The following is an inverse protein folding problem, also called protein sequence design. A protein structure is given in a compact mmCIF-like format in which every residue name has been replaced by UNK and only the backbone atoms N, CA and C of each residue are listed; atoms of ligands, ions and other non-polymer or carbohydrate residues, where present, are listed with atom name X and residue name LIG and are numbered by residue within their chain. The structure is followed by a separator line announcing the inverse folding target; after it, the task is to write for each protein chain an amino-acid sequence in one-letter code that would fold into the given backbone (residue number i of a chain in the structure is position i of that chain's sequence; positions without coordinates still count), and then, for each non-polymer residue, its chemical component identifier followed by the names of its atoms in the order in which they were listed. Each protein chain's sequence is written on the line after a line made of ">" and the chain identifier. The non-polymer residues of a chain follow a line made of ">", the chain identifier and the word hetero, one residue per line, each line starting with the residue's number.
data_IF_797609488206
#
_entry.id   IF_797609488206
#
_cell.length_a   1.000
_cell.length_b   1.000
_cell.length_c   1.000
_cell.angle_alpha   90.00
_cell.angle_beta   90.00
_cell.angle_gamma   90.00
#
_symmetry.space_group_name_H-M   'P 1'
#
loop_
_entity.id
_entity.type
_entity.pdbx_description
1 polymer ?
#
# COMPACT_ATOMS: atom_id res chain seq x y z
N UNK A 1 2.50 -8.94 -2.14
CA UNK A 1 3.46 -9.97 -1.45
C UNK A 1 2.21 -10.99 -1.35
N UNK A 2 2.59 -12.34 -0.82
CA UNK A 2 1.41 -13.45 0.04
C UNK A 2 1.16 -13.06 1.15
N UNK A 3 2.14 -12.74 1.75
CA UNK A 3 1.96 -12.77 3.27
C UNK A 3 2.25 -11.41 3.54
N UNK A 4 1.55 -10.97 4.87
CA UNK A 4 1.70 -9.72 5.43
C UNK A 4 3.26 -9.20 5.92
N UNK A 5 4.06 -10.48 6.23
CA UNK A 5 5.61 -10.44 6.83
C UNK A 5 6.19 -9.74 5.20
N UNK A 6 6.27 -10.47 4.51
CA UNK A 6 6.98 -10.09 2.88
C UNK A 6 6.18 -8.98 2.96
N UNK A 7 5.28 -8.44 2.69
CA UNK A 7 4.72 -6.59 2.43
C UNK A 7 5.58 -5.92 2.94
N UNK A 8 5.89 -6.15 4.67
CA UNK A 8 6.36 -5.24 5.42
C UNK A 8 8.10 -5.03 5.56
N UNK A 9 8.55 -6.19 4.60
CA UNK A 9 10.23 -6.30 4.06
C UNK A 9 10.24 -5.63 3.21
N UNK A 10 9.41 -5.91 2.03
CA UNK A 10 9.18 -5.04 0.90
C UNK A 10 9.14 -3.39 0.98
N UNK A 11 8.21 -3.21 1.96
CA UNK A 11 7.96 -1.38 2.58
C UNK A 11 9.31 -1.28 2.64
N UNK A 12 9.74 -1.85 4.04
CA UNK A 12 11.25 -1.26 5.02
C UNK A 12 12.21 -1.09 3.06
N UNK A 13 12.50 -1.92 2.94
CA UNK A 13 13.58 -2.44 1.54
C UNK A 13 12.92 -0.91 0.53
N UNK A 14 11.77 -0.88 0.37
CA UNK A 14 11.52 0.53 -0.67
C UNK A 14 11.60 1.82 0.11
N UNK A 15 11.17 1.87 1.23
CA UNK A 15 11.35 3.60 2.09
C UNK A 15 12.68 3.47 1.96
N UNK A 16 13.75 2.75 1.80
CA UNK A 16 14.97 3.46 1.67
C UNK A 16 15.53 4.26 0.50
N UNK A 17 14.51 3.93 -0.41
CA UNK A 17 15.10 4.68 -1.55
C UNK A 17 13.73 5.44 -1.80
N UNK A 18 12.70 5.56 -1.42
CA UNK A 18 11.71 6.16 -1.75
C UNK A 18 11.48 7.20 -1.06
N UNK A 19 11.78 7.59 0.04
CA UNK A 19 12.08 8.21 0.97
C UNK A 19 12.98 9.89 0.64
N UNK A 20 13.67 9.27 0.52
CA UNK A 20 14.93 10.15 -0.18
C UNK A 20 14.02 11.08 -1.52
N UNK A 21 13.81 10.51 -2.43
CA UNK A 21 12.91 10.99 -3.53
C UNK A 21 11.39 11.61 -3.27
N UNK A 22 11.20 11.62 -2.30
CA UNK A 22 9.57 12.33 -1.50
C UNK A 22 8.82 11.27 -2.24
N UNK A 23 9.32 10.31 -2.50
CA UNK A 23 7.97 9.38 -2.97
C UNK A 23 7.26 8.38 -1.78
N UNK A 24 5.59 8.44 -1.35
CA UNK A 24 5.06 7.66 -0.65
C UNK A 24 4.64 6.10 -1.08
N UNK A 25 4.91 5.31 -0.28
CA UNK A 25 4.51 4.45 -0.09
C UNK A 25 3.39 3.84 1.35
N UNK A 26 2.51 3.24 0.77
CA UNK A 26 1.73 2.49 1.69
C UNK A 26 1.28 1.04 1.65
N UNK A 27 1.85 0.36 3.31
CA UNK A 27 1.63 -1.18 2.81
C UNK A 27 0.03 -1.24 3.40
N UNK A 28 -0.85 -2.38 2.26
CA UNK A 28 -2.60 -2.38 2.69
C UNK A 28 -2.36 -4.18 2.87
N UNK A 29 -2.18 -4.81 3.47
CA UNK A 29 -2.34 -5.78 4.42
C UNK A 29 -3.58 -5.86 5.91
N UNK A 30 -3.88 -7.42 6.29
CA UNK A 30 -4.36 -8.15 6.76
C UNK A 30 -4.21 -7.82 8.13
N UNK A 31 -4.73 -7.64 9.55
CA UNK A 31 -4.41 -7.48 10.66
C UNK A 31 -4.59 -6.05 11.06
N UNK A 32 -3.93 -5.25 10.21
CA UNK A 32 -3.81 -3.83 10.70
C UNK A 32 -5.29 -3.19 10.70
N UNK A 33 -5.71 -1.85 11.01
CA UNK A 33 -6.90 -1.03 10.95
C UNK A 33 -6.93 -0.72 9.80
N UNK A 34 -8.42 -0.85 9.53
CA UNK A 34 -8.65 -0.35 8.20
C UNK A 34 -9.07 1.17 7.67
N UNK A 35 -9.17 1.64 8.98
CA UNK A 35 -9.17 3.26 9.46
C UNK A 35 -7.67 3.77 9.03
N UNK A 36 -7.01 3.19 9.48
CA UNK A 36 -5.69 4.11 9.42
C UNK A 36 -5.20 3.49 7.77
N UNK A 37 -5.32 2.93 7.58
CA UNK A 37 -4.77 2.18 5.90
C UNK A 37 -5.47 3.42 5.20
N UNK A 38 -7.14 3.44 5.26
CA UNK A 38 -7.26 4.29 4.55
C UNK A 38 -7.37 5.45 4.52
N UNK A 39 -6.81 6.34 5.94
CA UNK A 39 -6.59 7.32 5.67
C UNK A 39 -4.93 7.66 5.69
N UNK A 40 -4.31 6.68 6.08
CA UNK A 40 -2.44 6.96 4.65
C UNK A 40 -2.80 7.02 2.81
N UNK A 41 -4.06 6.09 2.88
CA UNK A 41 -4.08 6.18 1.19
C UNK A 41 -4.45 7.55 1.01
N UNK A 42 -5.49 8.15 1.57
CA UNK A 42 -5.96 9.72 1.65
C UNK A 42 -4.60 10.80 1.63
N UNK A 43 -3.60 10.17 1.81
CA UNK A 43 -2.87 11.66 2.31
C UNK A 43 -2.05 11.83 0.37
N UNK A 44 -2.42 10.32 -0.25
CA UNK A 44 -1.76 10.07 -1.61
C UNK A 44 -0.74 8.91 -1.37
N UNK A 45 -0.64 8.26 -2.14
CA UNK A 45 -0.13 6.87 -2.50
C UNK A 45 0.62 7.12 -4.13
N UNK A 46 2.27 6.84 -4.16
CA UNK A 46 3.01 6.85 -5.16
C UNK A 46 3.17 5.11 -5.04
N UNK A 47 3.35 4.34 -4.25
CA UNK A 47 3.83 3.34 -4.26
C UNK A 47 2.87 2.71 -3.38
N UNK A 48 1.81 1.37 -3.85
CA UNK A 48 0.99 0.22 -2.79
C UNK A 48 1.67 -1.11 -2.63
N UNK A 49 1.92 -1.64 -1.83
CA UNK A 49 2.20 -2.77 -1.07
C UNK A 49 1.21 -3.74 -0.56
N UNK A 50 0.86 -4.83 -1.19
CA UNK A 50 -0.64 -5.17 -0.69
C UNK A 50 -0.23 -6.76 -0.54
N UNK A 51 -1.41 -7.34 0.48
CA UNK A 51 -1.54 -8.66 0.26
C UNK A 51 -2.79 -8.74 -0.70
N UNK A 52 -3.20 -10.17 -1.69
CA UNK A 52 -4.22 -9.78 -2.46
C UNK A 52 -5.93 -9.44 -1.68
N UNK A 53 -5.88 -9.98 -0.78
CA UNK A 53 -7.37 -9.81 0.01
C UNK A 53 -7.69 -8.45 0.38
N UNK A 54 -6.91 -8.11 1.05
CA UNK A 54 -7.03 -6.93 1.34
C UNK A 54 -6.49 -5.33 0.30
N UNK A 55 -6.31 -6.05 -0.60
CA UNK A 55 -6.15 -5.03 -1.95
C UNK A 55 -7.67 -5.30 -2.69
N UNK A 56 -8.42 -6.44 -2.64
CA UNK A 56 -9.30 -6.18 -2.82
C UNK A 56 -10.40 -5.45 -2.24
N UNK A 57 -10.23 -5.73 -0.83
CA UNK A 57 -11.34 -5.13 -0.17
C UNK A 57 -11.00 -3.60 -0.56
N UNK A 58 -10.04 -3.15 -0.51
CA UNK A 58 -9.56 -1.67 -0.43
C UNK A 58 -10.37 -1.12 -1.80
N UNK A 59 -9.84 -1.99 -3.18
CA UNK A 59 -10.06 -1.04 -4.28
C UNK A 59 -12.53 -0.98 -4.12
N UNK A 60 -12.72 -2.71 -3.66
CA UNK A 60 -14.86 -2.41 -3.52
C UNK A 60 -14.97 -1.63 -2.72
N UNK A 61 -14.27 -1.21 -1.83
CA UNK A 61 -14.40 -0.04 -1.23
C UNK A 61 -14.46 1.40 -1.42
N UNK A 62 -13.70 1.15 -3.03
CA UNK A 62 -12.63 2.70 -3.13
C UNK A 62 -12.12 3.77 -2.62
N UNK A 63 -11.40 2.83 -1.23
CA UNK A 63 -10.52 3.47 -0.86
C UNK A 63 -9.19 4.12 -1.84
N UNK A 64 -8.84 2.83 -2.69
CA UNK A 64 -7.75 2.92 -3.40
C UNK A 64 -8.14 3.28 -4.89
N UNK A 65 -7.92 3.57 -5.82
CA UNK A 65 -8.44 3.06 -7.49
C UNK A 65 -6.90 3.31 -8.15
N UNK A 66 -6.77 2.44 -9.01
CA UNK A 66 -5.71 1.94 -9.77
C UNK A 66 -5.76 2.96 -11.45
N UNK A 67 -6.27 3.98 -10.81
CA UNK A 67 -6.16 4.67 -12.77
C UNK A 67 -4.96 5.31 -13.40
N UNK A 68 -4.14 4.84 -12.46
CA UNK A 68 -2.68 5.81 -12.73
C UNK A 68 -1.62 4.27 -12.62
N UNK A 69 -1.67 3.01 -12.27
CA UNK A 69 -1.36 2.04 -12.08
C UNK A 69 -0.85 1.73 -13.43
N UNK A 70 1.02 2.22 -13.40
CA UNK A 70 1.53 1.92 -14.38
C UNK A 70 2.81 0.88 -14.34
N UNK A 71 2.96 0.13 -13.53
CA UNK A 71 3.60 -0.75 -13.26
C UNK A 71 2.99 -2.26 -11.84
N UNK A 72 3.48 -3.47 -12.14
CA UNK A 72 2.76 -4.28 -11.63
C UNK A 72 3.27 -5.04 -11.19
#
# INVERSE_FOLDING_TARGET
>A
APTRELAQQIEEETNKFAVPLGIRTVVVVGGLSREEQGFRLRQGCEIVIATPGRLVDVLENRYLVLNQCTYV
#
